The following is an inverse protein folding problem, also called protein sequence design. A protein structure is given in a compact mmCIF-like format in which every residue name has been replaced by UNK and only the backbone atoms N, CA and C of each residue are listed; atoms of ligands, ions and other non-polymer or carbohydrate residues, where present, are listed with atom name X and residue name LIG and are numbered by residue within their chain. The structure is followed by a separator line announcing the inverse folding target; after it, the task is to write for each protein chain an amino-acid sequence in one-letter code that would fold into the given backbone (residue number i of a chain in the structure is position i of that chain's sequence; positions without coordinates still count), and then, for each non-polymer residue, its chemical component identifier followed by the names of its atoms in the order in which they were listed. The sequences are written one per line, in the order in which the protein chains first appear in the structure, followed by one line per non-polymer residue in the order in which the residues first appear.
data_IF_898417023900
#
_entry.id   IF_898417023900
#
_cell.length_a   1.000
_cell.length_b   1.000
_cell.length_c   1.000
_cell.angle_alpha   90.00
_cell.angle_beta   90.00
_cell.angle_gamma   90.00
#
_symmetry.space_group_name_H-M   'P 1'
#
loop_
_entity.id
_entity.type
_entity.pdbx_description
1 polymer ?
#
# COMPACT_ATOMS: atom_id res chain seq x y z
N UNK A 1 -32.47 -55.81 2.37
CA UNK A 1 -31.61 -55.29 3.64
C UNK A 1 -29.90 -55.44 3.12
N UNK A 2 -29.55 -56.13 3.41
CA UNK A 2 -27.90 -56.24 3.14
C UNK A 2 -27.65 -55.60 1.64
N UNK A 3 -28.40 -55.76 0.49
CA UNK A 3 -27.84 -55.52 -0.36
C UNK A 3 -28.00 -53.50 -0.53
N UNK A 4 -28.97 -53.38 0.35
CA UNK A 4 -29.37 -52.06 0.19
C UNK A 4 -28.33 -51.07 0.95
N UNK A 5 -28.11 -51.39 1.82
CA UNK A 5 -27.07 -51.37 3.06
C UNK A 5 -25.61 -51.40 2.49
N UNK A 6 -24.96 -52.45 1.33
CA UNK A 6 -24.10 -52.22 0.63
C UNK A 6 -23.75 -50.82 -0.47
N UNK A 7 -24.91 -50.32 -0.82
CA UNK A 7 -25.34 -49.28 -1.38
C UNK A 7 -25.35 -47.72 -0.94
N UNK A 8 -25.97 -48.17 -0.30
CA UNK A 8 -25.83 -46.79 1.06
C UNK A 8 -24.81 -46.30 1.11
N UNK A 9 -24.15 -47.51 1.83
CA UNK A 9 -23.07 -47.26 2.78
C UNK A 9 -21.82 -45.88 1.81
N UNK A 10 -21.54 -46.68 0.88
CA UNK A 10 -20.74 -45.86 0.02
C UNK A 10 -21.29 -44.66 -0.50
N UNK A 11 -22.68 -44.41 -1.00
CA UNK A 11 -22.58 -43.77 -1.32
C UNK A 11 -23.03 -42.36 0.04
N UNK A 12 -23.61 -42.70 1.09
CA UNK A 12 -23.11 -41.62 2.07
C UNK A 12 -21.62 -41.41 2.54
N UNK A 13 -21.36 -42.01 2.71
CA UNK A 13 -19.50 -41.79 2.93
C UNK A 13 -18.90 -41.59 1.74
N UNK A 14 -19.61 -41.57 0.35
CA UNK A 14 -19.15 -40.34 -0.31
C UNK A 14 -19.53 -38.99 -0.24
N UNK A 15 -20.64 -38.66 -0.05
CA UNK A 15 -21.43 -37.47 0.02
C UNK A 15 -20.90 -36.36 1.24
N UNK A 16 -20.70 -37.67 2.28
CA UNK A 16 -19.85 -37.25 3.08
C UNK A 16 -18.66 -36.63 3.29
N UNK A 17 -17.99 -37.19 2.52
CA UNK A 17 -16.59 -36.75 2.34
C UNK A 17 -16.46 -35.66 1.15
N UNK A 18 -17.09 -35.19 -0.19
CA UNK A 18 -18.24 -34.34 -0.59
C UNK A 18 -18.00 -32.94 0.37
N UNK A 19 -18.67 -33.31 1.37
CA UNK A 19 -19.44 -31.83 2.12
C UNK A 19 -18.09 -31.50 3.11
N UNK A 20 -17.61 -32.44 3.69
CA UNK A 20 -16.12 -31.83 4.26
C UNK A 20 -15.24 -31.02 3.43
N UNK A 21 -15.01 -31.48 2.43
CA UNK A 21 -13.91 -31.14 0.93
C UNK A 21 -14.67 -29.48 0.99
N UNK A 22 -16.02 -29.46 0.54
CA UNK A 22 -16.95 -28.42 0.20
C UNK A 22 -16.59 -27.20 1.34
N UNK A 23 -16.29 -27.55 2.78
CA UNK A 23 -16.63 -27.23 4.41
C UNK A 23 -15.31 -26.80 4.15
N UNK A 24 -14.42 -27.51 4.09
CA UNK A 24 -12.84 -27.05 4.21
C UNK A 24 -12.18 -26.50 3.09
N UNK A 25 -12.96 -26.79 1.76
CA UNK A 25 -12.53 -24.90 0.47
C UNK A 25 -13.16 -23.93 1.07
N UNK A 26 -14.51 -24.10 1.55
CA UNK A 26 -14.86 -22.85 2.21
C UNK A 26 -14.36 -21.88 2.96
N UNK A 27 -13.88 -22.53 4.35
CA UNK A 27 -13.33 -22.43 5.61
C UNK A 27 -11.58 -21.69 4.98
N UNK A 28 -11.24 -22.59 4.07
CA UNK A 28 -9.36 -22.06 3.60
C UNK A 28 -10.05 -20.35 3.15
N UNK A 29 -10.71 -19.98 2.63
CA UNK A 29 -11.59 -19.17 1.17
C UNK A 29 -11.79 -18.03 1.76
N UNK A 30 -12.24 -17.85 2.92
CA UNK A 30 -13.00 -16.88 4.40
C UNK A 30 -11.94 -16.70 5.02
N UNK A 31 -10.85 -17.44 5.56
CA UNK A 31 -9.60 -17.45 6.51
C UNK A 31 -8.52 -16.96 5.40
N UNK A 32 -8.38 -16.96 4.15
CA UNK A 32 -6.86 -16.36 3.68
C UNK A 32 -6.79 -15.48 3.88
N UNK A 33 -5.34 -15.16 4.38
CA UNK A 33 -5.10 -13.68 4.43
C UNK A 33 -5.19 -13.52 5.99
N UNK A 34 -5.76 -14.08 7.00
CA UNK A 34 -5.91 -14.26 8.61
C UNK A 34 -4.59 -15.06 9.16
N UNK A 35 -3.92 -14.09 9.66
CA UNK A 35 -2.82 -13.92 10.96
C UNK A 35 -3.43 -15.34 11.91
N UNK A 36 -3.75 -16.94 11.68
CA UNK A 36 -4.30 -17.90 12.64
C UNK A 36 -3.74 -18.37 13.53
N UNK A 37 -2.22 -18.04 13.87
CA UNK A 37 -1.05 -17.99 14.42
C UNK A 37 -0.73 -16.25 15.40
N UNK A 38 0.19 -16.15 16.15
CA UNK A 38 1.18 -14.92 16.64
C UNK A 38 1.83 -14.63 15.25
N UNK A 39 1.82 -13.00 15.00
CA UNK A 39 2.34 -12.42 14.04
C UNK A 39 3.98 -12.78 14.09
N UNK A 40 4.70 -12.60 13.04
CA UNK A 40 5.90 -12.52 13.07
C UNK A 40 6.52 -12.04 14.43
N UNK A 41 7.40 -12.36 15.18
CA UNK A 41 7.81 -11.46 16.17
C UNK A 41 8.61 -10.47 16.18
N UNK A 42 9.09 -10.11 14.75
CA UNK A 42 10.06 -9.29 14.20
C UNK A 42 9.15 -8.49 13.32
N UNK A 43 7.64 -8.52 13.41
CA UNK A 43 6.33 -7.38 12.61
C UNK A 43 6.71 -6.24 13.15
N UNK A 44 6.67 -5.66 12.18
CA UNK A 44 7.15 -3.87 12.37
C UNK A 44 5.79 -3.44 13.64
N UNK A 45 5.92 -2.89 14.63
CA UNK A 45 4.67 -2.30 15.34
C UNK A 45 3.53 -1.65 14.48
N UNK A 46 2.38 -1.97 14.50
CA UNK A 46 0.87 -1.38 13.83
C UNK A 46 1.21 -0.01 14.35
N UNK A 47 0.77 1.37 14.12
CA UNK A 47 0.02 2.61 14.55
C UNK A 47 -0.95 2.34 15.44
N UNK A 48 -0.97 2.99 16.50
CA UNK A 48 -2.33 2.57 17.55
C UNK A 48 -3.24 3.30 16.88
N UNK A 49 -3.69 4.51 16.27
CA UNK A 49 -4.51 4.52 15.25
C UNK A 49 -4.13 3.75 14.02
N UNK A 50 -5.26 3.13 13.57
CA UNK A 50 -5.12 2.28 12.18
C UNK A 50 -5.94 3.32 10.86
N UNK A 51 -6.91 3.91 11.35
CA UNK A 51 -7.50 4.53 10.23
C UNK A 51 -7.06 5.97 9.80
N UNK A 52 -7.05 5.96 8.68
CA UNK A 52 -6.21 7.05 7.53
C UNK A 52 -7.14 7.67 6.62
N UNK A 53 -7.08 8.92 5.98
CA UNK A 53 -8.45 9.16 4.95
C UNK A 53 -7.09 9.95 3.69
N UNK A 54 -7.46 9.61 2.31
CA UNK A 54 -6.79 10.74 1.34
C UNK A 54 -7.40 12.09 1.48
N UNK A 55 -6.35 13.49 1.29
CA UNK A 55 -6.84 14.22 1.25
C UNK A 55 -6.03 14.91 0.08
N UNK A 56 -6.85 16.23 -0.25
CA UNK A 56 -5.77 17.10 -1.41
C UNK A 56 -6.48 18.51 -1.01
N UNK A 57 -5.42 19.13 0.10
CA UNK A 57 -5.53 20.30 0.92
C UNK A 57 -4.81 21.15 0.84
N UNK A 58 -3.52 20.77 -0.45
CA UNK A 58 -2.41 21.61 -0.60
C UNK A 58 -3.10 23.48 -1.46
N UNK A 59 -4.11 23.17 -2.01
CA UNK A 59 -4.34 24.32 -3.54
C UNK A 59 -5.37 25.53 -2.14
N UNK A 60 -6.33 24.99 -1.01
CA UNK A 60 -6.90 25.26 -0.60
C UNK A 60 -6.84 26.51 0.59
N UNK A 61 -7.88 27.16 0.49
CA UNK A 61 -7.26 28.51 1.79
C UNK A 61 -7.06 27.76 3.43
N UNK A 62 -6.72 29.07 4.08
CA UNK A 62 -6.07 27.98 5.40
C UNK A 62 -7.51 27.83 6.51
N UNK A 63 -8.74 28.34 6.06
CA UNK A 63 -10.13 28.67 7.00
C UNK A 63 -10.93 26.87 6.22
N UNK A 64 -10.36 26.71 5.19
CA UNK A 64 -10.93 24.91 4.53
C UNK A 64 -9.73 23.84 5.18
N UNK A 65 -8.78 24.15 5.33
CA UNK A 65 -7.73 23.56 5.94
C UNK A 65 -8.16 23.03 7.10
N UNK A 66 -8.04 23.99 7.46
CA UNK A 66 -8.43 23.61 9.74
C UNK A 66 -9.47 23.48 9.37
N UNK A 67 -10.62 23.74 8.90
CA UNK A 67 -11.84 23.29 9.39
C UNK A 67 -12.23 21.44 8.77
N UNK A 68 -11.08 21.32 7.39
CA UNK A 68 -11.50 19.84 7.01
C UNK A 68 -10.65 18.65 7.73
N UNK A 69 -9.28 19.33 8.64
CA UNK A 69 -8.81 18.38 9.22
C UNK A 69 -9.54 18.25 10.60
N UNK A 70 -9.93 19.51 11.17
CA UNK A 70 -10.59 19.10 12.45
C UNK A 70 -11.97 18.60 12.30
N UNK A 71 -12.36 17.91 11.01
CA UNK A 71 -13.74 17.07 11.13
C UNK A 71 -13.17 15.66 10.21
N UNK A 72 -11.79 15.70 10.01
CA UNK A 72 -11.57 14.33 9.90
C UNK A 72 -11.23 14.06 11.41
N UNK A 73 -10.44 14.64 12.08
CA UNK A 73 -9.70 14.19 13.56
C UNK A 73 -11.31 14.27 13.93
N UNK A 74 -11.85 15.03 14.39
CA UNK A 74 -13.39 14.78 15.06
C UNK A 74 -14.37 13.30 14.68
N UNK A 75 -13.71 12.50 13.76
CA UNK A 75 -14.30 11.45 13.20
C UNK A 75 -13.54 10.21 13.65
N UNK A 76 -12.35 10.38 14.38
CA UNK A 76 -11.83 9.83 15.13
C UNK A 76 -10.33 8.59 13.62
N UNK A 77 -10.31 9.79 12.82
CA UNK A 77 -9.13 9.41 12.51
C UNK A 77 -7.80 9.63 12.68
N UNK A 78 -7.02 9.07 12.55
CA UNK A 78 -5.20 9.49 13.20
C UNK A 78 -4.17 10.10 11.98
N UNK A 79 -4.70 9.62 10.91
CA UNK A 79 -4.03 9.89 9.90
C UNK A 79 -4.61 10.53 8.76
N UNK A 80 -4.02 11.41 7.90
CA UNK A 80 -3.93 12.03 6.29
C UNK A 80 -3.02 11.77 5.56
N UNK A 81 -3.25 11.13 4.35
CA UNK A 81 -2.33 10.50 3.29
C UNK A 81 -2.40 11.98 1.95
N UNK A 82 -1.31 12.72 2.13
CA UNK A 82 -1.61 13.73 1.04
C UNK A 82 -0.07 13.93 0.14
N UNK A 83 -0.55 14.52 -1.18
CA UNK A 83 0.39 13.94 -1.92
C UNK A 83 1.04 15.69 -2.11
N UNK A 84 2.61 15.42 -2.03
CA UNK A 84 3.48 16.31 -2.11
C UNK A 84 3.76 15.87 -3.69
N UNK A 85 3.82 17.25 -5.19
CA UNK A 85 4.05 16.98 -6.33
C UNK A 85 4.96 18.12 -6.38
N UNK A 86 6.19 17.37 -6.84
CA UNK A 86 7.49 18.40 -6.80
C UNK A 86 7.84 18.70 -8.52
N UNK A 87 7.82 19.57 -8.94
CA UNK A 87 9.08 20.40 -10.04
C UNK A 87 9.50 21.20 -9.38
N UNK A 88 11.09 20.74 -10.37
CA UNK A 88 12.18 21.77 -9.79
C UNK A 88 11.96 23.36 -9.86
N UNK A 89 12.14 23.55 -9.47
CA UNK A 89 12.00 25.50 -8.60
C UNK A 89 10.34 26.08 -8.79
N UNK A 90 9.38 25.20 -8.63
CA UNK A 90 8.28 25.34 -8.56
C UNK A 90 7.44 24.43 -7.38
N UNK A 91 8.72 24.29 -6.87
CA UNK A 91 7.27 23.79 -5.20
C UNK A 91 6.99 24.69 -4.58
N UNK A 92 6.11 24.27 -4.18
CA UNK A 92 5.35 25.49 -2.81
C UNK A 92 5.49 25.15 -1.60
N UNK A 93 6.55 25.65 -1.09
CA UNK A 93 7.28 25.35 0.34
C UNK A 93 6.12 25.94 1.32
N UNK A 94 5.54 27.30 0.77
CA UNK A 94 4.52 27.88 1.91
C UNK A 94 3.66 27.33 1.72
N UNK A 95 2.69 26.88 1.03
CA UNK A 95 1.45 25.76 1.17
C UNK A 95 1.70 24.76 1.84
N UNK A 96 3.37 23.84 1.63
CA UNK A 96 3.33 22.82 2.44
C UNK A 96 3.47 22.92 3.36
N UNK A 97 4.39 24.07 3.99
CA UNK A 97 4.41 24.61 5.74
C UNK A 97 3.20 24.54 6.61
N UNK A 98 2.18 25.61 5.76
CA UNK A 98 0.89 25.88 6.12
C UNK A 98 0.00 24.49 6.52
N UNK A 99 -0.16 23.58 5.37
CA UNK A 99 -0.82 22.39 5.32
C UNK A 99 0.01 21.38 6.96
N UNK A 100 1.22 21.37 6.68
CA UNK A 100 1.82 20.40 7.89
C UNK A 100 1.72 20.87 9.44
N UNK A 101 1.60 22.32 9.50
CA UNK A 101 1.28 22.87 10.93
C UNK A 101 -0.19 22.85 11.41
N UNK A 102 -1.26 22.95 10.23
CA UNK A 102 -2.65 22.13 10.92
C UNK A 102 -2.80 21.32 10.75
N UNK A 103 -2.19 20.05 9.98
CA UNK A 103 -2.22 18.67 10.21
C UNK A 103 -1.32 18.49 11.97
N UNK A 104 -0.50 18.93 12.32
CA UNK A 104 0.04 18.96 13.54
C UNK A 104 -1.17 19.39 14.34
N UNK A 105 -1.48 20.69 14.76
CA UNK A 105 -2.37 21.12 15.22
C UNK A 105 -3.96 20.75 15.42
N UNK A 106 -3.97 19.90 14.28
CA UNK A 106 -5.59 19.24 14.74
C UNK A 106 -5.05 17.84 15.15
N UNK A 107 -3.81 17.19 15.77
CA UNK A 107 -3.65 15.93 16.10
C UNK A 107 -3.65 14.95 15.22
N UNK A 108 -3.08 15.34 14.18
CA UNK A 108 -3.53 14.15 12.84
C UNK A 108 -2.10 14.00 12.46
N UNK A 109 -1.41 12.47 12.27
CA UNK A 109 -0.34 12.19 11.76
C UNK A 109 -0.50 12.37 10.16
N UNK A 110 0.69 12.68 9.47
CA UNK A 110 0.99 12.08 7.75
C UNK A 110 1.79 11.69 7.15
N UNK A 111 1.09 11.15 6.15
CA UNK A 111 1.91 9.82 5.04
C UNK A 111 2.04 11.23 3.74
N UNK A 112 3.14 11.45 3.72
CA UNK A 112 3.76 12.45 2.76
C UNK A 112 4.07 11.63 1.65
N UNK A 113 3.62 12.01 0.77
CA UNK A 113 3.74 11.15 -0.58
C UNK A 113 4.39 12.27 -1.54
N UNK A 114 5.43 11.47 -1.90
CA UNK A 114 6.51 12.76 -2.60
C UNK A 114 6.63 12.06 -4.10
N UNK A 115 6.35 12.92 -5.18
CA UNK A 115 6.35 12.46 -6.47
C UNK A 115 6.51 13.32 -7.67
N UNK A 116 6.07 13.20 -8.34
CA UNK A 116 6.69 14.03 -10.00
C UNK A 116 6.42 13.39 -11.20
N UNK A 117 6.51 13.96 -12.43
CA UNK A 117 5.81 13.65 -13.51
C UNK A 117 6.82 13.03 -14.34
N UNK A 118 8.36 12.78 -13.92
CA UNK A 118 9.74 12.35 -14.34
C UNK A 118 10.44 11.93 -13.85
N UNK A 119 9.88 11.01 -12.41
CA UNK A 119 11.22 10.43 -11.62
C UNK A 119 12.32 10.27 -11.92
N UNK A 120 11.93 9.21 -13.25
CA UNK A 120 13.13 8.20 -13.28
C UNK A 120 14.35 8.76 -13.77
N UNK A 121 13.80 10.35 -15.24
CA UNK A 121 14.68 10.61 -15.71
C UNK A 121 15.31 11.73 -14.84
N UNK A 122 14.76 11.94 -13.23
CA UNK A 122 14.87 13.25 -12.28
C UNK A 122 15.31 12.23 -11.15
N UNK A 123 15.92 11.35 -11.39
CA UNK A 123 15.79 10.64 -9.99
C UNK A 123 16.90 10.98 -9.01
N UNK A 124 17.96 11.42 -9.56
CA UNK A 124 19.62 12.25 -8.14
C UNK A 124 18.54 13.68 -7.90
N UNK A 125 17.71 14.36 -8.75
CA UNK A 125 16.95 15.64 -8.59
C UNK A 125 15.75 15.60 -7.20
N UNK A 126 15.32 14.56 -7.33
CA UNK A 126 14.28 14.36 -7.11
C UNK A 126 14.23 13.34 -5.12
N UNK A 127 15.65 13.12 -5.73
CA UNK A 127 16.34 12.71 -4.29
C UNK A 127 16.68 13.76 -3.38
N UNK A 128 17.68 14.85 -4.00
CA UNK A 128 17.98 15.96 -3.42
C UNK A 128 16.53 16.22 -2.77
N UNK A 129 15.38 16.75 -3.57
CA UNK A 129 14.37 16.99 -2.79
C UNK A 129 13.64 16.41 -1.83
N UNK A 130 13.52 14.68 -1.94
CA UNK A 130 13.12 14.36 -0.92
C UNK A 130 14.27 14.31 0.31
N UNK A 131 15.51 14.19 0.78
CA UNK A 131 16.26 14.75 1.41
C UNK A 131 15.57 16.30 1.72
N UNK A 132 15.97 17.34 1.28
CA UNK A 132 15.47 18.30 1.62
C UNK A 132 14.04 18.77 2.38
N UNK A 133 12.90 17.72 1.88
CA UNK A 133 11.27 17.56 2.47
C UNK A 133 11.82 16.83 3.62
N UNK A 134 12.45 16.17 3.89
CA UNK A 134 12.60 15.27 5.37
C UNK A 134 13.43 16.00 6.16
N UNK A 135 14.61 16.89 5.84
CA UNK A 135 15.27 17.33 6.55
C UNK A 135 14.44 18.78 7.22
N UNK A 136 13.78 19.15 6.62
CA UNK A 136 12.43 20.46 7.03
C UNK A 136 11.74 19.70 7.94
N UNK A 137 11.03 18.82 7.36
CA UNK A 137 9.98 18.32 8.17
C UNK A 137 9.81 17.03 8.85
N UNK A 138 11.12 16.81 9.55
CA UNK A 138 11.22 15.24 10.19
C UNK A 138 11.04 15.70 11.73
N UNK A 139 11.13 16.66 12.29
CA UNK A 139 10.04 16.85 13.97
C UNK A 139 8.53 16.62 13.95
N UNK A 140 7.62 16.31 12.58
CA UNK A 140 6.20 16.90 12.42
C UNK A 140 5.99 15.35 11.43
N UNK A 141 6.92 15.30 10.20
CA UNK A 141 6.72 14.05 9.39
C UNK A 141 7.31 12.50 9.90
N UNK A 142 7.06 11.29 10.12
CA UNK A 142 7.84 10.69 9.93
C UNK A 142 7.35 9.43 9.26
N UNK A 143 6.82 9.69 8.22
CA UNK A 143 6.12 8.66 7.20
C UNK A 143 6.19 9.16 5.51
N UNK A 144 6.87 8.61 4.87
CA UNK A 144 7.20 8.83 3.08
C UNK A 144 6.57 7.95 2.31
N UNK A 145 5.47 8.09 1.75
CA UNK A 145 5.93 7.91 0.36
C UNK A 145 6.71 8.05 -0.89
N UNK A 146 7.34 7.03 -1.89
CA UNK A 146 7.53 7.42 -2.70
C UNK A 146 7.13 7.12 -3.75
N UNK A 147 6.30 8.01 -4.90
CA UNK A 147 5.30 7.62 -5.99
C UNK A 147 4.23 7.15 -5.67
N UNK A 148 3.45 7.02 -6.76
CA UNK A 148 2.16 6.34 -6.75
C UNK A 148 1.66 5.44 -7.55
N UNK A 149 1.41 4.30 -8.03
CA UNK A 149 1.21 3.64 -8.89
C UNK A 149 2.04 3.49 -10.35
N UNK A 150 3.83 2.89 -9.90
CA UNK A 150 4.45 2.90 -10.75
C UNK A 150 4.69 1.84 -11.73
N UNK A 151 3.31 0.83 -11.47
CA UNK A 151 3.14 0.16 -12.37
C UNK A 151 2.07 0.34 -13.59
N UNK A 152 1.90 1.18 -13.55
CA UNK A 152 0.88 2.05 -14.57
C UNK A 152 1.50 3.16 -15.23
N UNK A 153 1.13 2.95 -17.06
CA UNK A 153 2.32 3.74 -17.72
C UNK A 153 1.81 5.04 -17.54
N UNK A 154 0.56 5.18 -17.24
CA UNK A 154 -0.11 6.46 -17.10
C UNK A 154 0.42 7.70 -15.97
N UNK A 155 1.14 6.58 -14.61
CA UNK A 155 1.64 7.47 -13.55
C UNK A 155 3.04 7.68 -14.02
N UNK A 156 3.42 6.43 -14.38
CA UNK A 156 5.19 6.12 -14.80
C UNK A 156 5.55 7.20 -15.46
N UNK A 157 4.75 7.45 -16.48
CA UNK A 157 5.21 8.28 -18.06
C UNK A 157 5.65 7.62 -18.86
N UNK A 158 6.02 5.96 -18.90
CA UNK A 158 6.58 5.36 -19.53
C UNK A 158 6.45 3.64 -19.32
N UNK A 159 6.79 3.12 -20.29
CA UNK A 159 6.65 1.69 -19.86
C UNK A 159 6.83 1.07 -18.75
N UNK A 160 6.22 0.63 -17.34
CA UNK A 160 6.77 0.51 -16.06
C UNK A 160 7.55 -0.70 -16.00
N UNK A 161 8.47 -0.14 -15.20
CA UNK A 161 9.77 -1.01 -14.76
C UNK A 161 9.87 -1.00 -12.92
N UNK A 162 9.80 -2.19 -12.89
CA UNK A 162 10.12 -2.78 -11.41
C UNK A 162 11.88 -2.32 -11.26
N UNK A 163 12.29 -2.71 -11.89
CA UNK A 163 14.24 -2.51 -11.81
C UNK A 163 14.28 -0.99 -11.83
N UNK A 164 13.73 -0.32 -12.18
CA UNK A 164 14.21 1.38 -12.61
C UNK A 164 13.47 1.81 -11.27
N UNK A 165 12.03 1.24 -10.70
CA UNK A 165 11.64 1.72 -9.32
C UNK A 165 12.38 1.58 -8.10
N UNK A 166 13.11 0.39 -8.54
CA UNK A 166 14.21 -0.45 -6.90
C UNK A 166 15.19 0.41 -7.06
N UNK A 167 16.02 1.00 -8.72
CA UNK A 167 16.99 1.44 -8.24
C UNK A 167 16.66 3.51 -7.38
N UNK A 168 15.56 4.03 -7.87
CA UNK A 168 14.91 4.58 -7.11
C UNK A 168 14.70 4.91 -5.68
N UNK A 169 14.29 3.83 -5.40
CA UNK A 169 14.06 3.17 -3.82
C UNK A 169 15.25 3.70 -2.94
N UNK A 170 16.58 2.87 -3.55
CA UNK A 170 17.81 2.64 -3.47
C UNK A 170 18.36 4.11 -3.60
N UNK A 171 18.44 4.89 -3.80
CA UNK A 171 18.84 5.94 -4.23
C UNK A 171 18.30 7.08 -2.94
N UNK A 172 17.04 7.02 -2.85
CA UNK A 172 16.46 7.81 -2.06
C UNK A 172 16.51 7.51 -0.63
N UNK A 173 16.00 6.10 -0.40
CA UNK A 173 15.98 5.42 1.07
C UNK A 173 16.89 6.00 1.82
N UNK A 174 18.39 6.01 1.67
CA UNK A 174 19.29 6.25 2.56
C UNK A 174 19.44 7.86 2.76
N UNK A 175 18.86 8.48 1.88
CA UNK A 175 19.14 10.11 2.11
C UNK A 175 18.22 10.53 3.17
N UNK A 176 16.81 9.85 2.82
CA UNK A 176 15.55 10.15 4.15
C UNK A 176 16.02 9.84 5.11
N UNK A 177 16.30 8.33 5.42
CA UNK A 177 17.28 8.29 6.66
C UNK A 177 18.42 9.11 7.21
N UNK A 178 19.18 9.76 6.33
CA UNK A 178 20.04 10.54 7.19
C UNK A 178 19.48 11.75 7.39
N UNK A 179 18.29 12.30 6.71
CA UNK A 179 17.88 13.54 7.62
C UNK A 179 16.56 13.18 8.53
N UNK A 180 16.55 12.07 8.65
CA UNK A 180 15.56 11.14 9.63
C UNK A 180 15.91 10.26 10.14
N UNK A 181 16.24 10.13 10.95
CA UNK A 181 16.43 8.51 11.54
C UNK A 181 15.59 7.73 12.08
N UNK A 182 14.53 8.08 12.33
CA UNK A 182 13.16 7.60 12.36
C UNK A 182 11.78 7.55 11.23
N UNK A 183 12.62 7.77 10.46
CA UNK A 183 11.77 7.87 9.39
C UNK A 183 11.01 6.67 8.67
N UNK A 184 10.13 6.68 8.38
CA UNK A 184 8.92 5.13 7.85
C UNK A 184 9.07 5.69 6.64
N UNK A 185 9.48 4.47 5.65
CA UNK A 185 9.64 4.82 3.88
C UNK A 185 8.76 3.91 3.15
N UNK A 186 7.91 4.08 2.92
CA UNK A 186 6.98 3.66 1.99
C UNK A 186 7.26 3.44 0.70
N UNK A 187 6.83 1.93 -0.18
CA UNK A 187 6.76 2.42 -1.79
C UNK A 187 5.57 2.62 -2.26
N UNK A 188 5.73 2.74 -3.30
CA UNK A 188 4.19 3.66 -3.73
C UNK A 188 3.21 2.67 -3.98
N UNK A 189 2.16 3.36 -3.48
CA UNK A 189 0.92 2.57 -3.66
C UNK A 189 0.59 1.73 -5.17
N UNK A 190 0.55 0.66 -4.58
CA UNK A 190 0.45 -0.18 -5.83
C UNK A 190 -0.89 -0.21 -6.81
N UNK A 191 -1.20 0.14 -7.75
CA UNK A 191 -1.96 0.19 -8.24
C UNK A 191 -2.84 -1.31 -9.22
N UNK A 192 -4.07 -1.57 -8.33
CA UNK A 192 -4.79 -3.13 -9.09
C UNK A 192 -5.02 -3.11 -10.45
N UNK A 193 -4.26 -3.81 -11.12
CA UNK A 193 -4.60 -4.11 -12.56
C UNK A 193 -4.56 -5.59 -13.07
N UNK A 194 -5.27 -6.16 -13.66
CA UNK A 194 -4.81 -7.64 -14.34
C UNK A 194 -4.00 -8.01 -16.20
N UNK A 195 -3.65 -6.76 -16.24
CA UNK A 195 -2.86 -6.83 -17.14
C UNK A 195 -1.19 -6.73 -17.14
N UNK A 196 -0.45 -6.88 -17.92
CA UNK A 196 1.08 -7.85 -18.19
C UNK A 196 1.69 -7.12 -18.72
N UNK A 197 1.26 -5.80 -19.42
CA UNK A 197 2.35 -5.70 -20.79
C UNK A 197 1.62 -4.54 -21.47
N UNK A 198 2.09 -4.12 -22.91
CA UNK A 198 3.54 -3.37 -21.75
C UNK A 198 2.86 -2.18 -21.15
N UNK A 199 1.79 -1.89 -21.33
CA UNK A 199 1.34 -0.47 -20.55
C UNK A 199 1.25 -0.22 -19.24
N UNK A 200 0.91 -1.54 -18.75
CA UNK A 200 0.65 -1.37 -17.41
C UNK A 200 1.12 -3.38 -16.78
N UNK A 201 1.48 -3.15 -15.51
CA UNK A 201 1.94 -4.48 -14.90
C UNK A 201 1.10 -4.82 -13.52
N UNK A 202 0.66 -6.16 -13.48
CA UNK A 202 -0.67 -6.79 -12.59
C UNK A 202 0.27 -6.95 -11.35
N UNK A 203 -0.08 -5.81 -10.29
CA UNK A 203 0.85 -5.39 -8.94
C UNK A 203 1.46 -6.13 -8.52
N UNK A 204 0.88 -7.66 -8.11
CA UNK A 204 1.12 -8.66 -7.97
C UNK A 204 2.29 -9.44 -8.60
N UNK A 205 2.43 -9.28 -9.89
CA UNK A 205 3.91 -9.61 -10.78
C UNK A 205 4.78 -8.05 -10.07
N UNK A 206 4.09 -7.28 -9.84
CA UNK A 206 5.40 -5.95 -10.78
C UNK A 206 5.93 -6.11 -8.93
N UNK A 207 5.08 -6.24 -7.87
CA UNK A 207 5.45 -6.40 -6.34
C UNK A 207 6.74 -7.52 -6.31
N UNK A 208 6.72 -8.80 -6.88
CA UNK A 208 7.56 -9.75 -7.14
C UNK A 208 8.77 -9.93 -7.93
N UNK A 209 8.72 -8.69 -8.95
CA UNK A 209 9.31 -8.29 -9.76
C UNK A 209 10.59 -7.36 -9.18
N UNK A 210 9.71 -6.42 -8.21
CA UNK A 210 10.44 -5.48 -7.08
C UNK A 210 11.27 -6.53 -5.86
N UNK A 211 11.07 -6.96 -6.10
CA UNK A 211 11.61 -7.59 -4.38
C UNK A 211 13.15 -8.95 -5.18
N UNK A 212 12.59 -9.01 -6.52
CA UNK A 212 13.80 -9.73 -7.45
C UNK A 212 14.78 -8.94 -7.42
N UNK A 213 14.30 -7.16 -7.88
CA UNK A 213 15.57 -6.53 -8.16
C UNK A 213 16.37 -6.18 -6.70
N UNK A 214 16.01 -7.01 -5.68
CA UNK A 214 16.80 -6.10 -4.26
C UNK A 214 16.05 -5.39 -3.80
N UNK A 215 14.88 -4.91 -3.89
CA UNK A 215 14.46 -3.71 -3.33
C UNK A 215 13.62 -3.79 -1.75
N UNK A 216 13.95 -5.17 -1.40
CA UNK A 216 13.94 -5.19 0.34
C UNK A 216 14.40 -4.43 1.10
N UNK A 217 15.88 -4.27 0.73
CA UNK A 217 16.94 -3.12 1.64
C UNK A 217 16.29 -1.71 1.49
N UNK A 218 15.25 -1.60 0.45
CA UNK A 218 14.94 -0.16 0.27
C UNK A 218 13.69 0.39 0.51
N UNK A 219 13.08 -0.14 1.69
CA UNK A 219 11.57 0.16 1.88
C UNK A 219 11.70 -0.28 3.32
N UNK A 220 10.99 0.43 4.26
CA UNK A 220 10.12 0.07 5.68
C UNK A 220 8.86 -0.83 5.74
N UNK A 221 8.09 -0.40 4.69
CA UNK A 221 6.67 -1.23 4.41
C UNK A 221 6.07 -0.68 3.10
N UNK A 222 5.58 -1.82 2.58
CA UNK A 222 5.40 -1.88 1.15
C UNK A 222 3.88 -1.11 1.24
N UNK A 223 3.24 -1.39 -0.15
CA UNK A 223 2.31 -0.38 -0.03
C UNK A 223 0.89 -0.78 -1.56
N UNK A 224 -0.28 -0.54 -1.01
CA UNK A 224 -1.43 -0.78 -2.51
C UNK A 224 -2.55 -0.69 -1.93
N UNK A 225 -3.20 -0.67 -3.01
CA UNK A 225 -5.10 0.04 -3.46
C UNK A 225 -5.83 -0.90 -3.48
N UNK A 226 -6.33 -1.53 -1.89
CA UNK A 226 -7.23 -2.38 -2.17
C UNK A 226 -8.49 -1.73 -2.71
N UNK A 227 -8.92 -1.74 -3.88
CA UNK A 227 -10.16 -1.11 -4.51
C UNK A 227 -11.23 -2.33 -4.45
N UNK A 228 -12.30 -2.01 -4.41
CA UNK A 228 -13.65 -2.86 -3.76
C UNK A 228 -14.01 -3.00 -5.84
N UNK A 229 -13.92 -2.53 -6.86
CA UNK A 229 -13.90 -2.35 -8.19
C UNK A 229 -16.11 -2.38 -8.20
N UNK A 230 -16.46 -3.84 -8.94
CA UNK A 230 -17.38 -3.98 -9.22
C UNK A 230 -18.57 -4.92 -8.25
N UNK A 231 -17.76 -5.29 -6.93
CA UNK A 231 -17.79 -6.49 -5.45
C UNK A 231 -18.27 -5.59 -4.08
N UNK A 232 -18.50 -6.36 -3.42
CA UNK A 232 -18.79 -5.85 -2.35
C UNK A 232 -17.45 -6.37 -1.45
N UNK A 233 -17.52 -5.37 -0.30
CA UNK A 233 -16.24 -6.36 0.58
C UNK A 233 -16.02 -7.28 1.39
N UNK A 234 -17.30 -8.46 0.51
CA UNK A 234 -17.56 -9.77 1.36
C UNK A 234 -17.06 -10.63 0.42
N UNK A 235 -16.46 -10.14 -0.73
CA UNK A 235 -16.13 -10.82 -2.09
C UNK A 235 -14.70 -11.27 -1.94
N UNK A 236 -14.41 -13.03 -1.74
CA UNK A 236 -12.96 -13.10 -1.20
C UNK A 236 -12.71 -14.17 -2.18
N UNK A 237 -12.73 -14.08 -3.54
CA UNK A 237 -12.63 -14.34 -4.72
C UNK A 237 -10.97 -13.99 -4.65
N UNK A 238 -9.42 -14.54 -5.21
CA UNK A 238 -8.73 -14.49 -5.63
C UNK A 238 -7.75 -14.84 -6.24
N UNK A 239 -7.61 -14.03 -7.37
CA UNK A 239 -6.91 -14.24 -8.75
C UNK A 239 -6.28 -13.20 -8.78
N UNK A 240 -5.13 -13.32 -9.93
CA UNK A 240 -4.13 -12.26 -10.66
C UNK A 240 -5.30 -11.77 -11.56
N UNK A 241 -6.57 -12.45 -11.87
CA UNK A 241 -7.32 -12.03 -12.75
C UNK A 241 -8.55 -11.64 -12.30
N UNK A 242 -8.77 -11.26 -11.04
CA UNK A 242 -9.91 -10.79 -10.40
C UNK A 242 -9.61 -9.42 -9.76
N UNK A 243 -10.54 -7.76 -10.26
CA UNK A 243 -10.21 -6.73 -9.52
C UNK A 243 -11.25 -6.99 -8.29
N UNK A 244 -10.97 -7.00 -7.37
CA UNK A 244 -11.49 -6.62 -5.93
C UNK A 244 -10.92 -6.26 -4.78
N UNK A 245 -11.90 -6.36 -3.85
CA UNK A 245 -11.25 -5.45 -2.21
C UNK A 245 -10.05 -6.37 -1.88
N UNK A 246 -10.43 -7.99 -1.30
CA UNK A 246 -9.42 -9.25 -1.11
C UNK A 246 -8.53 -9.54 -1.65
N UNK A 247 -8.20 -9.13 -3.22
CA UNK A 247 -6.91 -9.68 -3.62
C UNK A 247 -5.70 -8.83 -3.37
N UNK A 248 -5.76 -7.78 -2.34
CA UNK A 248 -4.80 -7.30 -1.38
C UNK A 248 -4.03 -8.42 -0.80
N UNK A 249 -4.72 -9.49 -0.93
CA UNK A 249 -4.02 -10.38 0.63
C UNK A 249 -3.43 -10.96 -0.42
N UNK A 250 -3.00 -10.84 -2.07
CA UNK A 250 -2.19 -11.72 -2.81
C UNK A 250 -0.95 -10.66 -2.47
N UNK A 251 -0.86 -9.47 -2.31
CA UNK A 251 0.44 -8.69 -1.97
C UNK A 251 0.98 -9.36 -1.16
N UNK A 252 0.55 -9.16 -0.10
CA UNK A 252 1.13 -9.78 1.36
C UNK A 252 1.17 -11.05 1.56
N UNK A 253 0.97 -12.04 0.43
CA UNK A 253 1.53 -13.51 0.16
C UNK A 253 2.72 -13.36 -0.64
N UNK A 254 2.84 -12.74 -1.65
CA UNK A 254 4.36 -11.94 -2.29
C UNK A 254 5.07 -11.52 -0.89
N UNK A 255 5.32 -10.91 -0.48
CA UNK A 255 6.20 -9.90 0.35
C UNK A 255 6.65 -11.85 1.54
N UNK A 256 5.43 -12.32 1.76
CA UNK A 256 6.03 -13.81 2.35
C UNK A 256 6.66 -14.62 1.95
N UNK A 257 6.40 -15.09 0.74
CA UNK A 257 6.90 -15.39 -0.42
C UNK A 257 8.59 -14.89 -0.58
N UNK A 258 8.71 -13.70 -0.51
CA UNK A 258 10.13 -12.94 -0.54
C UNK A 258 10.81 -12.88 0.63
N UNK A 259 9.57 -13.44 1.69
CA UNK A 259 10.57 -13.78 2.82
C UNK A 259 10.78 -12.04 3.84
N UNK A 260 9.96 -11.13 3.33
CA UNK A 260 9.26 -10.13 4.09
C UNK A 260 8.28 -10.09 4.85
N UNK A 261 8.45 -11.05 6.05
CA UNK A 261 6.99 -10.78 6.78
C UNK A 261 7.24 -9.96 8.00
N UNK A 262 8.58 -9.48 8.30
CA UNK A 262 8.32 -8.52 9.19
C UNK A 262 8.03 -7.07 8.84
N UNK A 263 7.93 -7.07 7.22
CA UNK A 263 7.54 -5.26 6.96
C UNK A 263 5.75 -5.38 7.22
N UNK A 264 4.88 -4.17 7.43
CA UNK A 264 3.67 -3.92 7.00
C UNK A 264 3.34 -4.22 5.63
N UNK A 265 2.59 -4.18 5.68
CA UNK A 265 1.06 -4.01 4.18
C UNK A 265 0.46 -2.87 4.46
N UNK A 266 0.78 -1.60 3.92
CA UNK A 266 -0.17 -0.45 4.11
C UNK A 266 -1.68 -0.80 3.46
N UNK A 267 -2.76 0.07 3.49
CA UNK A 267 -3.95 -0.17 2.23
C UNK A 267 -3.97 1.71 2.32
N UNK A 268 -3.30 2.13 0.99
CA UNK A 268 -3.05 3.54 1.04
C UNK A 268 -4.21 4.06 0.07
N UNK A 269 -4.66 3.30 -0.40
CA UNK A 269 -6.23 4.00 -1.14
C UNK A 269 -7.23 2.82 -1.62
N UNK A 270 -8.47 2.92 -0.92
CA UNK A 270 -9.05 1.97 -1.41
C UNK A 270 -10.76 2.67 -1.28
N UNK A 271 -11.66 2.28 -2.06
CA UNK A 271 -12.86 2.92 -2.07
C UNK A 271 -13.94 2.16 -3.04
N UNK A 272 -15.27 2.34 -3.09
CA UNK A 272 -16.00 1.84 -4.30
C UNK A 272 -16.96 3.32 -4.94
#
# INVERSE_FOLDING_TARGET
MRRVLTILAPAVALTSLIVIVVLLVQYRTHIRGHSLGLPNPNLDPRPSNMLGVNIELLPESPGTIDKTLNAISNTGFGWVRQTFYWEPEKFDWVATDRLINFVIENNLQIIAVLTSSNIPDQTNKFAQFAYEFADRYSDQVDTYQLGDEPNLISAWGRTPSAVEYSNLLATIYPLIHQADTNATVLMAGLAPTTENGPENINDILYLRQLYASGAKEYFDAASGKPYGFNTGPNDRRLSNSILNFSRFILLREEMEKAGDSSKLLWASQFGW
#
